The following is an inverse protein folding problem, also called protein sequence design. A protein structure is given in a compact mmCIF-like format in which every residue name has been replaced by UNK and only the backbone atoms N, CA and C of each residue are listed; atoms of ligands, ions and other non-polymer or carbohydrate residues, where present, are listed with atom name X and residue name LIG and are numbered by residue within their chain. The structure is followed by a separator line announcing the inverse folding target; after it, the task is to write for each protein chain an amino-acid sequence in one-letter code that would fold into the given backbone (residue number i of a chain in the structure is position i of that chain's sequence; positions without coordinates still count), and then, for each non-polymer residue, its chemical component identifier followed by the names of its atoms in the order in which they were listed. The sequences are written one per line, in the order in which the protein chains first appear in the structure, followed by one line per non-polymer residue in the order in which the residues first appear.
data_IF_371426865816
#
_entry.id   IF_371426865816
#
_cell.length_a   1.000
_cell.length_b   1.000
_cell.length_c   1.000
_cell.angle_alpha   90.00
_cell.angle_beta   90.00
_cell.angle_gamma   90.00
#
_symmetry.space_group_name_H-M   'P 1'
#
loop_
_entity.id
_entity.type
_entity.pdbx_description
1 polymer ?
#
# COMPACT_ATOMS: atom_id res chain seq x y z
N UNK A 1 -17.79 -1.12 7.89
CA UNK A 1 -17.35 -0.53 6.70
C UNK A 1 -17.29 0.83 7.11
N UNK A 2 -15.79 1.47 6.80
CA UNK A 2 -16.16 3.23 6.44
C UNK A 2 -16.69 3.31 5.14
N UNK A 3 -17.72 4.43 4.84
CA UNK A 3 -18.24 4.87 3.85
C UNK A 3 -17.31 5.85 3.04
N UNK A 4 -16.44 5.78 2.04
CA UNK A 4 -15.66 6.55 1.85
C UNK A 4 -15.61 7.67 0.95
N UNK A 5 -16.93 7.04 0.17
CA UNK A 5 -17.75 8.06 -0.72
C UNK A 5 -18.87 9.38 0.04
N UNK A 6 -19.04 9.00 1.09
CA UNK A 6 -19.22 10.07 2.15
C UNK A 6 -18.10 11.33 2.73
N UNK A 7 -16.90 10.80 2.50
CA UNK A 7 -15.85 12.07 2.41
C UNK A 7 -15.65 12.90 2.04
N UNK A 8 -15.60 14.02 2.03
CA UNK A 8 -15.15 15.26 1.60
C UNK A 8 -13.54 15.84 1.05
N UNK A 9 -13.64 16.30 0.13
CA UNK A 9 -12.16 16.78 -0.16
C UNK A 9 -12.26 18.26 0.33
N UNK A 10 -10.92 18.34 1.13
CA UNK A 10 -10.12 18.84 1.54
C UNK A 10 -10.96 19.81 2.88
N UNK A 11 -11.66 18.26 3.42
CA UNK A 11 -11.93 18.23 4.74
C UNK A 11 -11.47 16.77 5.15
N UNK A 12 -11.68 16.18 4.63
CA UNK A 12 -11.52 14.40 5.32
C UNK A 12 -10.29 14.00 4.33
N UNK A 13 -9.48 14.58 3.42
CA UNK A 13 -8.52 14.14 2.74
C UNK A 13 -8.31 15.35 1.54
N UNK A 14 -6.88 15.38 1.00
CA UNK A 14 -6.32 16.39 0.13
C UNK A 14 -5.78 15.65 -0.95
N UNK A 15 -5.12 14.55 -1.09
CA UNK A 15 -4.93 13.72 -2.15
C UNK A 15 -5.18 12.43 -2.02
N UNK A 16 -5.39 11.78 -3.50
CA UNK A 16 -6.01 10.57 -3.75
C UNK A 16 -5.47 9.66 -4.13
N UNK A 17 -3.87 9.76 -4.85
CA UNK A 17 -3.38 8.96 -5.59
C UNK A 17 -2.12 8.19 -5.09
N UNK A 18 -2.45 6.78 -4.87
CA UNK A 18 -0.98 6.06 -4.77
C UNK A 18 -1.22 5.63 -6.46
N UNK A 19 -0.13 5.18 -6.58
CA UNK A 19 0.45 4.67 -7.54
C UNK A 19 -0.10 3.23 -8.11
N UNK A 20 -0.67 2.36 -8.91
CA UNK A 20 -0.97 1.52 -9.30
C UNK A 20 -0.33 0.44 -10.25
N UNK A 21 0.62 -0.80 -9.90
CA UNK A 21 0.97 -1.36 -11.36
C UNK A 21 0.14 -2.11 -11.79
N UNK A 22 1.07 -1.43 -13.33
CA UNK A 22 0.41 -1.62 -14.86
C UNK A 22 0.88 -3.33 -14.30
N UNK A 23 -0.41 -4.25 -15.49
CA UNK A 23 -0.16 -5.00 -16.35
C UNK A 23 1.29 -5.48 -16.55
N UNK A 24 1.34 -4.96 -17.87
CA UNK A 24 2.80 -4.54 -18.40
C UNK A 24 3.74 -4.59 -17.67
N UNK A 25 3.81 -3.88 -16.24
CA UNK A 25 4.94 -4.07 -15.49
C UNK A 25 5.53 -5.50 -14.75
N UNK A 26 4.01 -5.91 -14.42
CA UNK A 26 3.83 -7.40 -14.22
C UNK A 26 4.44 -8.26 -15.02
N UNK A 27 4.26 -8.15 -16.42
CA UNK A 27 4.56 -9.59 -17.26
C UNK A 27 5.73 -9.07 -17.52
N UNK A 28 6.54 -7.61 -17.60
CA UNK A 28 8.03 -7.25 -17.62
C UNK A 28 8.60 -8.12 -16.61
N UNK A 29 8.05 -7.96 -15.23
CA UNK A 29 9.18 -8.25 -14.57
C UNK A 29 9.12 -9.97 -14.61
N UNK A 30 7.79 -10.98 -14.55
CA UNK A 30 7.66 -12.21 -15.25
C UNK A 30 8.71 -12.85 -16.40
N UNK A 31 8.69 -12.21 -17.22
CA UNK A 31 9.52 -12.55 -18.56
C UNK A 31 11.17 -11.86 -18.19
N UNK A 32 11.85 -11.30 -17.18
CA UNK A 32 12.91 -11.04 -16.65
C UNK A 32 13.37 -12.23 -15.78
N UNK A 33 12.37 -12.14 -14.93
CA UNK A 33 12.28 -13.60 -13.79
C UNK A 33 13.42 -14.70 -14.59
N UNK A 34 11.66 -14.90 -15.61
CA UNK A 34 12.31 -16.22 -16.24
C UNK A 34 13.48 -16.25 -17.35
N UNK A 35 13.92 -14.95 -17.91
CA UNK A 35 15.15 -14.75 -18.49
C UNK A 35 16.50 -15.05 -17.78
N UNK A 36 16.40 -14.13 -16.44
CA UNK A 36 17.11 -14.83 -15.73
C UNK A 36 17.80 -15.57 -14.41
N UNK A 37 16.40 -16.88 -15.21
CA UNK A 37 16.36 -18.20 -14.16
C UNK A 37 16.26 -17.64 -12.36
N UNK A 38 15.51 -16.54 -12.53
CA UNK A 38 15.17 -16.00 -11.21
C UNK A 38 13.92 -16.74 -10.08
N UNK A 39 13.86 -16.55 -9.49
CA UNK A 39 12.35 -17.22 -8.39
C UNK A 39 11.45 -15.95 -8.42
N UNK A 40 10.28 -16.44 -8.81
CA UNK A 40 9.41 -14.80 -8.74
C UNK A 40 8.21 -15.28 -7.43
N UNK A 41 8.24 -14.53 -6.65
CA UNK A 41 7.35 -14.82 -5.16
C UNK A 41 5.83 -13.53 -5.36
N UNK A 42 5.10 -14.09 -4.96
CA UNK A 42 3.77 -13.20 -4.64
C UNK A 42 3.97 -13.38 -3.40
N UNK A 43 3.43 -11.86 -2.62
CA UNK A 43 2.77 -11.93 -1.26
C UNK A 43 1.65 -11.28 -0.98
N UNK A 44 0.81 -11.71 -0.81
CA UNK A 44 -0.86 -10.69 -0.07
C UNK A 44 -0.17 -10.31 1.30
N UNK A 45 -0.62 -9.28 1.31
CA UNK A 45 -0.54 -8.35 3.04
C UNK A 45 -1.79 -8.05 3.00
N UNK A 46 -2.02 -9.54 4.09
CA UNK A 46 -3.66 -9.64 5.46
C UNK A 46 -3.26 -7.84 5.76
N UNK A 47 -4.42 -7.31 5.77
CA UNK A 47 -5.01 -6.15 6.24
C UNK A 47 -4.09 -4.90 6.01
N UNK A 48 -3.48 -4.98 5.08
CA UNK A 48 -2.61 -4.14 4.26
C UNK A 48 -2.66 -2.66 4.87
N UNK A 49 -4.15 -1.60 4.90
CA UNK A 49 -4.15 -0.48 4.85
C UNK A 49 -3.88 -0.36 6.54
N UNK A 50 -4.15 -1.12 7.07
CA UNK A 50 -4.20 -1.12 8.98
C UNK A 50 -2.60 -0.98 9.34
N UNK A 51 -1.74 -1.48 8.60
CA UNK A 51 -0.25 -0.41 9.27
C UNK A 51 -0.43 0.75 8.61
N UNK A 52 -0.82 1.31 7.83
CA UNK A 52 -0.90 2.41 7.14
C UNK A 52 -1.30 3.80 8.30
N UNK A 53 -0.24 4.72 8.83
CA UNK A 53 -0.57 5.71 9.97
C UNK A 53 -1.48 6.91 9.09
N UNK A 54 -2.74 7.12 9.96
CA UNK A 54 -3.28 8.20 9.26
C UNK A 54 -3.07 9.69 9.54
N UNK A 55 -2.32 10.39 9.02
CA UNK A 55 -1.75 11.91 9.14
C UNK A 55 -3.25 12.99 9.45
N UNK A 56 -4.15 12.29 8.46
CA UNK A 56 -5.63 13.54 8.62
C UNK A 56 -6.23 13.17 9.40
N UNK A 57 -6.89 14.01 9.78
CA UNK A 57 -7.94 13.53 10.78
C UNK A 57 -9.18 13.35 10.19
N UNK A 58 -9.48 11.77 10.49
CA UNK A 58 -10.84 11.12 9.98
C UNK A 58 -11.32 10.89 11.29
N UNK A 59 -12.63 11.30 11.05
CA UNK A 59 -13.85 10.87 12.03
C UNK A 59 -15.22 9.85 11.38
N UNK A 60 -14.98 8.92 11.95
CA UNK A 60 -16.35 7.81 11.80
C UNK A 60 -17.14 7.90 13.07
N UNK A 61 -18.44 7.25 12.94
CA UNK A 61 -19.44 6.88 13.57
C UNK A 61 -19.25 5.66 14.43
N UNK A 62 -19.94 5.77 15.07
CA UNK A 62 -19.47 4.90 16.67
C UNK A 62 -19.92 2.97 15.53
N UNK A 63 -19.35 2.40 15.47
CA UNK A 63 -19.86 0.63 15.09
C UNK A 63 -21.11 0.45 15.77
N UNK A 64 -22.18 -0.05 15.29
CA UNK A 64 -22.51 -0.98 15.76
C UNK A 64 -21.97 -2.20 16.44
N UNK A 65 -22.49 -1.97 17.73
CA UNK A 65 -22.28 -3.14 18.75
C UNK A 65 -20.95 -1.98 19.66
N UNK A 66 -20.63 -1.06 19.17
CA UNK A 66 -19.74 -0.77 20.00
C UNK A 66 -19.98 0.47 20.26
N UNK A 67 -21.15 1.04 20.51
CA UNK A 67 -22.04 2.87 20.69
C UNK A 67 -21.83 2.58 22.22
N UNK A 68 -21.39 3.69 22.95
CA UNK A 68 -21.03 3.86 24.37
C UNK A 68 -22.66 4.58 24.58
N UNK A 69 -23.12 4.32 26.11
CA UNK A 69 -24.56 4.48 26.16
C UNK A 69 -23.99 6.18 27.12
N UNK A 70 -24.74 6.96 26.32
CA UNK A 70 -25.15 8.14 27.25
C UNK A 70 -24.14 9.48 25.88
N UNK A 71 -23.30 8.36 25.15
CA UNK A 71 -22.92 9.26 24.31
C UNK A 71 -22.68 8.61 22.76
N UNK A 72 -23.90 8.63 22.45
CA UNK A 72 -24.66 7.92 21.35
C UNK A 72 -24.00 8.60 20.01
N UNK A 73 -23.99 9.80 20.19
CA UNK A 73 -23.66 11.32 19.32
C UNK A 73 -22.31 11.62 18.83
N UNK A 74 -21.46 10.41 19.66
CA UNK A 74 -19.78 11.13 19.31
C UNK A 74 -19.23 10.46 18.34
N UNK A 75 -18.23 10.45 17.98
CA UNK A 75 -17.58 10.08 16.61
C UNK A 75 -16.37 9.65 17.19
N UNK A 76 -15.54 8.73 16.71
CA UNK A 76 -14.41 7.76 16.96
C UNK A 76 -13.58 8.57 15.96
N UNK A 77 -12.26 8.74 16.23
CA UNK A 77 -11.30 9.22 15.63
C UNK A 77 -10.20 7.96 14.98
N UNK A 78 -10.03 7.89 13.74
CA UNK A 78 -9.30 6.91 13.49
C UNK A 78 -7.40 7.34 13.39
N UNK A 79 -6.93 7.01 13.87
CA UNK A 79 -5.22 6.89 13.80
C UNK A 79 -4.59 5.96 12.65
N UNK A 80 -5.74 4.56 11.74
CA UNK A 80 -4.83 3.61 11.10
C UNK A 80 -6.05 3.86 9.69
N UNK A 81 -5.14 3.94 8.84
CA UNK A 81 -6.47 3.64 7.56
C UNK A 81 -7.38 2.12 7.38
N UNK A 82 -8.10 2.56 7.32
CA UNK A 82 -9.41 1.45 7.08
C UNK A 82 -9.81 1.06 5.91
N UNK A 83 -10.38 0.33 5.73
CA UNK A 83 -10.91 -0.56 4.23
C UNK A 83 -12.16 1.07 4.13
N UNK A 84 -12.56 1.42 3.04
CA UNK A 84 -13.50 2.28 2.63
C UNK A 84 -13.00 3.36 2.34
N UNK A 85 -11.79 4.10 3.22
CA UNK A 85 -11.49 5.00 2.92
C UNK A 85 -10.80 5.46 1.74
N UNK A 86 -10.63 7.00 1.16
CA UNK A 86 -9.86 7.13 0.01
C UNK A 86 -8.63 7.44 0.46
N UNK A 87 -8.08 7.69 0.75
CA UNK A 87 -7.07 7.80 1.14
C UNK A 87 -5.78 6.44 1.51
N UNK A 88 -6.32 5.52 1.93
CA UNK A 88 -6.05 4.31 2.49
C UNK A 88 -5.23 3.56 1.14
N UNK A 89 -5.21 3.54 0.24
CA UNK A 89 -4.07 3.50 -0.56
C UNK A 89 -2.66 3.89 -0.27
N UNK A 90 -3.36 5.28 -0.78
CA UNK A 90 -1.91 6.32 -0.25
C UNK A 90 -1.02 5.96 0.79
N UNK A 91 -1.56 5.91 1.49
CA UNK A 91 -1.27 6.02 3.18
C UNK A 91 -0.56 4.53 3.72
N UNK A 92 -0.52 3.15 2.89
CA UNK A 92 -0.47 1.97 2.67
C UNK A 92 0.79 2.58 1.75
N UNK A 93 0.82 2.85 0.70
CA UNK A 93 1.82 3.14 -0.25
C UNK A 93 3.11 4.01 0.35
N UNK A 94 2.90 5.31 1.08
CA UNK A 94 3.57 5.64 1.74
C UNK A 94 4.67 4.64 3.15
N UNK A 95 3.51 3.87 3.66
CA UNK A 95 4.11 2.83 4.61
C UNK A 95 5.13 2.19 4.30
N UNK A 96 4.61 1.63 2.83
CA UNK A 96 5.69 0.21 2.33
C UNK A 96 7.04 1.18 1.85
N UNK A 97 6.67 2.05 0.81
CA UNK A 97 8.23 2.73 0.37
C UNK A 97 9.15 2.97 1.67
N UNK A 98 8.60 3.22 2.40
CA UNK A 98 9.83 3.99 3.59
C UNK A 98 10.05 2.51 4.34
N UNK A 99 9.55 1.30 4.28
CA UNK A 99 9.61 0.30 4.74
C UNK A 99 10.50 -0.64 3.83
N UNK A 100 10.78 -0.02 2.26
CA UNK A 100 11.29 -1.21 1.97
C UNK A 100 12.89 0.02 1.78
N UNK A 101 12.49 1.30 1.55
CA UNK A 101 14.07 2.33 1.46
C UNK A 101 14.44 1.95 3.34
N UNK A 102 14.23 1.60 3.75
CA UNK A 102 14.62 1.18 5.28
C UNK A 102 15.47 -0.20 5.14
N UNK A 103 15.14 -1.26 4.30
CA UNK A 103 15.16 -2.56 3.57
C UNK A 103 16.34 -2.13 2.39
N UNK A 104 17.23 -1.18 2.50
CA UNK A 104 17.88 -1.06 1.44
C UNK A 104 17.32 -0.93 -0.26
N UNK A 105 16.10 -0.84 -0.63
CA UNK A 105 15.46 -0.86 -2.28
C UNK A 105 15.37 0.50 -2.15
N UNK A 106 16.01 0.98 -3.77
CA UNK A 106 15.74 1.71 -4.24
C UNK A 106 14.30 1.75 -5.36
N UNK A 107 13.65 2.87 -5.63
CA UNK A 107 12.55 3.20 -5.99
C UNK A 107 12.68 3.61 -7.53
N UNK A 108 12.42 2.72 -8.57
CA UNK A 108 12.71 2.89 -10.34
C UNK A 108 12.16 4.91 -10.38
N UNK A 109 12.80 5.37 -10.93
CA UNK A 109 12.27 6.90 -11.27
C UNK A 109 11.31 6.95 -12.23
N UNK A 110 11.19 5.93 -12.99
CA UNK A 110 10.82 5.93 -14.42
C UNK A 110 9.32 4.81 -13.98
N UNK A 111 9.10 4.16 -13.29
CA UNK A 111 7.95 3.25 -12.48
C UNK A 111 8.19 3.16 -10.92
N UNK A 112 7.13 4.12 -10.43
CA UNK A 112 6.81 4.19 -8.89
C UNK A 112 6.43 3.35 -8.33
N UNK A 113 5.63 2.13 -9.34
CA UNK A 113 5.85 1.02 -8.73
C UNK A 113 6.70 -0.47 -8.13
N UNK A 114 8.04 0.21 -8.84
CA UNK A 114 8.91 -0.72 -9.06
C UNK A 114 9.85 -0.61 -8.14
N UNK A 115 10.46 -1.26 -7.52
CA UNK A 115 11.61 -1.28 -6.49
C UNK A 115 13.10 -2.03 -6.95
N UNK A 116 14.00 -2.11 -6.92
CA UNK A 116 15.50 -2.60 -6.99
C UNK A 116 16.05 -2.40 -5.84
N UNK A 117 17.11 -3.78 -5.89
CA UNK A 117 18.16 -4.15 -4.58
C UNK A 117 19.61 -4.47 -5.23
N UNK A 118 20.65 -4.24 -4.92
CA UNK A 118 21.85 -4.69 -5.60
C UNK A 118 21.74 -4.50 -7.37
N UNK A 119 23.11 -4.68 -7.78
CA UNK A 119 23.31 -4.82 -8.51
C UNK A 119 23.79 -6.40 -9.91
N UNK A 120 24.13 -6.36 -11.06
CA UNK A 120 24.38 -8.07 -11.68
C UNK A 120 23.24 -8.54 -11.71
N UNK A 121 23.79 -10.15 -11.45
CA UNK A 121 23.07 -11.20 -11.22
C UNK A 121 22.93 -11.50 -9.95
N UNK A 122 23.07 -10.60 -8.96
CA UNK A 122 22.56 -10.44 -7.22
C UNK A 122 21.04 -9.55 -7.33
N UNK A 123 20.87 -8.72 -8.24
CA UNK A 123 19.66 -8.23 -8.66
C UNK A 123 18.30 -8.56 -7.91
N UNK A 124 17.81 -8.24 -6.86
CA UNK A 124 16.71 -8.11 -6.30
C UNK A 124 15.66 -7.31 -7.35
N UNK A 125 14.09 -7.54 -7.76
CA UNK A 125 13.51 -6.35 -8.41
C UNK A 125 11.57 -6.69 -8.16
N UNK A 126 11.22 -5.60 -6.88
CA UNK A 126 9.91 -5.75 -6.47
C UNK A 126 8.80 -4.83 -6.95
N UNK A 127 7.93 -4.95 -7.10
CA UNK A 127 6.53 -4.76 -7.65
C UNK A 127 5.51 -4.32 -6.89
N UNK A 128 5.16 -3.11 -6.58
CA UNK A 128 4.30 -3.34 -5.51
C UNK A 128 3.01 -3.43 -6.50
N UNK A 129 2.02 -3.78 -5.81
CA UNK A 129 0.56 -4.09 -6.08
C UNK A 129 -0.12 -3.57 -5.01
N UNK A 130 -1.91 -3.41 -5.10
CA UNK A 130 -2.66 -2.32 -3.98
C UNK A 130 -2.79 -2.92 -2.61
N UNK A 131 -2.08 -4.11 -2.68
CA UNK A 131 -2.37 -4.62 -1.60
C UNK A 131 -1.40 -6.18 -1.33
N UNK A 132 -0.65 -6.18 -2.41
CA UNK A 132 0.13 -7.42 -2.56
C UNK A 132 1.42 -7.34 -3.52
N UNK A 133 2.69 -7.53 -3.23
CA UNK A 133 3.80 -7.23 -3.94
C UNK A 133 4.20 -8.48 -4.77
N UNK A 134 5.05 -8.23 -5.29
CA UNK A 134 5.78 -9.71 -6.94
C UNK A 134 7.17 -9.40 -6.09
N UNK A 135 7.99 -10.29 -6.31
CA UNK A 135 9.73 -9.83 -5.64
C UNK A 135 10.23 -11.47 -6.33
N UNK A 136 11.40 -11.24 -7.21
CA UNK A 136 12.09 -11.89 -7.78
C UNK A 136 13.37 -11.51 -7.55
N UNK A 137 14.04 -12.30 -7.75
CA UNK A 137 15.59 -12.56 -6.96
C UNK A 137 16.36 -14.29 -7.47
N UNK A 138 17.48 -14.01 -7.85
CA UNK A 138 18.59 -15.12 -8.20
C UNK A 138 18.37 -16.30 -7.47
N UNK A 139 17.95 -17.00 -7.67
CA UNK A 139 18.01 -18.40 -7.04
C UNK A 139 19.90 -18.74 -6.22
N UNK A 140 20.44 -18.98 -5.35
CA UNK A 140 21.73 -19.56 -5.21
C UNK A 140 21.99 -21.06 -5.46
#
# INVERSE_FOLDING_TARGET
MVKGYVQRAGVDFDELFAPVARLDSVYVLAAVAAHEGCALHHLDVKSAFLNGDLTEEVYVAQPLGFTITGRERQVLRLCKALYGLRQAPRVWNAKLDRTLVALRFMRCEEEHDVYTRGTGRGRARLLEQTESFAYAHATS
#
